data_IF_172309660732
#
_entry.id   IF_172309660732
#
_cell.length_a   1.000
_cell.length_b   1.000
_cell.length_c   1.000
_cell.angle_alpha   90.00
_cell.angle_beta   90.00
_cell.angle_gamma   90.00
#
_symmetry.space_group_name_H-M   'P 1'
#
loop_
_entity.id
_entity.type
_entity.pdbx_description
1 polymer ?
#
# COMPACT_ATOMS: atom_id res chain seq x y z
N UNK A 1 6.42 -15.28 29.78
CA UNK A 1 6.85 -14.08 28.81
C UNK A 1 6.52 -12.82 28.63
N UNK A 2 7.33 -12.03 28.21
CA UNK A 2 7.37 -10.64 28.12
C UNK A 2 6.95 -10.22 26.43
N UNK A 3 5.40 -9.54 27.27
CA UNK A 3 4.73 -8.89 26.05
C UNK A 3 5.65 -8.09 25.27
N UNK A 4 6.09 -6.92 25.20
CA UNK A 4 6.98 -6.70 25.02
C UNK A 4 8.38 -6.50 24.44
N UNK A 5 9.01 -7.76 24.50
CA UNK A 5 9.46 -8.66 23.34
C UNK A 5 9.26 -8.86 22.47
N UNK A 6 7.92 -9.53 22.48
CA UNK A 6 7.51 -10.27 21.88
C UNK A 6 6.65 -9.12 20.54
N UNK A 7 6.73 -8.15 20.93
CA UNK A 7 5.77 -6.84 20.09
C UNK A 7 7.14 -6.79 19.24
N UNK A 8 8.47 -6.23 19.88
CA UNK A 8 9.53 -5.85 19.48
C UNK A 8 9.61 -6.64 18.14
N UNK A 9 10.29 -8.35 19.11
CA UNK A 9 10.31 -9.35 17.51
C UNK A 9 9.40 -9.07 16.80
N UNK A 10 8.26 -8.28 16.75
CA UNK A 10 7.46 -8.60 15.48
C UNK A 10 7.59 -7.31 14.47
N UNK A 11 7.52 -6.35 15.24
CA UNK A 11 8.06 -5.31 14.79
C UNK A 11 9.43 -4.94 13.63
N UNK A 12 10.52 -5.93 14.48
CA UNK A 12 11.29 -6.06 13.96
C UNK A 12 11.45 -6.44 12.58
N UNK A 13 10.61 -7.81 12.60
CA UNK A 13 10.60 -8.88 11.35
C UNK A 13 9.74 -8.23 10.46
N UNK A 14 8.87 -7.33 10.89
CA UNK A 14 8.35 -6.43 9.47
C UNK A 14 8.85 -5.45 9.27
N UNK A 15 9.80 -4.53 9.63
CA UNK A 15 10.48 -3.92 9.41
C UNK A 15 11.34 -4.48 7.97
N UNK A 16 12.07 -5.54 8.53
CA UNK A 16 13.14 -6.39 7.92
C UNK A 16 12.48 -6.43 6.18
N UNK A 17 10.93 -7.42 6.84
CA UNK A 17 10.77 -7.69 5.39
C UNK A 17 10.28 -6.53 4.27
N UNK A 18 10.20 -5.16 5.46
CA UNK A 18 10.57 -3.41 4.12
C UNK A 18 11.36 -3.64 3.63
N UNK A 19 12.44 -3.43 4.70
CA UNK A 19 14.15 -3.45 3.87
C UNK A 19 14.26 -4.23 3.02
N UNK A 20 14.13 -6.25 2.87
CA UNK A 20 14.36 -6.56 1.77
C UNK A 20 13.47 -5.98 0.47
N UNK A 21 12.66 -5.39 0.45
CA UNK A 21 11.73 -5.35 -0.66
C UNK A 21 13.08 -4.37 -1.84
N UNK A 22 13.02 -5.49 -2.92
CA UNK A 22 14.16 -4.80 -3.96
C UNK A 22 13.70 -3.74 -4.75
N UNK A 23 14.34 -2.63 -4.93
CA UNK A 23 14.38 -1.37 -5.19
C UNK A 23 14.55 -1.57 -6.89
N UNK A 24 13.28 -2.07 -8.03
CA UNK A 24 14.14 -2.02 -9.34
C UNK A 24 13.13 -1.00 -10.18
N UNK A 25 13.32 -1.23 -11.12
CA UNK A 25 12.76 -0.20 -12.31
C UNK A 25 11.28 -0.09 -12.10
N UNK A 26 10.61 -1.38 -12.08
CA UNK A 26 9.41 -1.83 -11.62
C UNK A 26 8.52 -0.05 -10.82
N UNK A 27 9.38 0.28 -9.37
CA UNK A 27 8.75 1.34 -8.75
C UNK A 27 9.04 2.30 -9.64
N UNK A 28 9.93 3.00 -10.59
CA UNK A 28 9.90 4.22 -11.25
C UNK A 28 8.65 3.85 -11.98
N UNK A 29 8.42 2.71 -12.68
CA UNK A 29 7.48 2.71 -13.62
C UNK A 29 6.43 3.03 -13.26
N UNK A 30 6.08 2.55 -11.89
CA UNK A 30 4.61 2.71 -11.12
C UNK A 30 4.62 4.17 -10.96
N UNK A 31 5.66 4.95 -10.27
CA UNK A 31 5.24 6.51 -9.70
C UNK A 31 4.82 7.17 -11.34
N UNK A 32 5.89 6.19 -12.41
CA UNK A 32 5.34 7.27 -13.66
C UNK A 32 3.84 6.84 -14.40
N UNK A 33 2.99 5.58 -14.08
CA UNK A 33 2.03 5.57 -14.46
C UNK A 33 0.91 6.20 -13.60
N UNK A 34 1.18 6.55 -12.26
CA UNK A 34 0.07 7.17 -11.15
C UNK A 34 0.53 8.55 -11.73
N UNK A 35 1.47 8.97 -11.95
CA UNK A 35 1.80 10.69 -12.26
C UNK A 35 0.81 10.93 -13.65
N UNK A 36 1.23 9.39 -14.75
CA UNK A 36 -0.20 9.91 -15.75
C UNK A 36 -1.07 9.77 -16.05
N UNK A 37 -1.07 8.82 -15.23
CA UNK A 37 -3.18 8.43 -15.63
C UNK A 37 -3.80 9.25 -14.31
N UNK A 38 -3.45 9.58 -13.33
CA UNK A 38 -4.22 10.09 -11.80
C UNK A 38 -4.18 11.47 -11.93
N UNK A 39 -2.53 12.15 -12.05
CA UNK A 39 -2.32 13.32 -12.03
C UNK A 39 -2.78 14.04 -13.12
N UNK A 40 -2.42 13.68 -14.40
CA UNK A 40 -2.51 14.30 -15.49
C UNK A 40 -3.82 14.13 -15.87
N UNK A 41 -4.61 13.04 -16.35
CA UNK A 41 -5.16 12.49 -16.45
C UNK A 41 -6.89 12.53 -16.28
N UNK A 42 -6.85 12.60 -14.96
CA UNK A 42 -7.85 13.11 -13.49
C UNK A 42 -7.94 11.67 -12.90
N UNK A 43 -7.73 10.92 -13.19
CA UNK A 43 -7.91 9.34 -12.60
C UNK A 43 -7.94 9.15 -11.21
N UNK A 44 -8.26 7.89 -10.79
CA UNK A 44 -7.83 7.72 -9.23
C UNK A 44 -7.06 6.61 -9.11
N UNK A 45 -6.10 6.17 -7.81
CA UNK A 45 -5.85 5.02 -7.34
C UNK A 45 -6.65 4.19 -6.70
N UNK A 46 -6.87 2.94 -7.39
CA UNK A 46 -7.11 1.53 -6.40
C UNK A 46 -6.68 0.69 -5.77
N UNK A 47 -6.30 0.92 -4.93
CA UNK A 47 -5.83 -0.73 -3.84
C UNK A 47 -7.12 -1.52 -3.33
N UNK A 48 -6.18 -2.61 -3.50
CA UNK A 48 -7.29 -3.52 -2.63
C UNK A 48 -6.65 -4.95 -2.76
N UNK A 49 -7.02 -5.75 -1.25
CA UNK A 49 -5.91 -7.01 -1.14
C UNK A 49 -7.07 -7.50 -0.01
N UNK A 50 -6.80 -8.03 0.46
CA UNK A 50 -7.23 -9.65 1.53
C UNK A 50 -7.07 -9.86 3.25
N UNK A 51 -7.16 -9.39 4.12
CA UNK A 51 -6.64 -10.12 5.00
C UNK A 51 -5.46 -8.85 5.40
N UNK A 52 -4.08 -9.17 5.85
CA UNK A 52 -3.54 -8.29 5.77
C UNK A 52 -3.17 -7.41 5.11
N UNK A 53 -2.95 -8.04 4.16
CA UNK A 53 -2.70 -7.12 2.92
C UNK A 53 -3.44 -6.04 2.48
N UNK A 54 -5.21 -6.54 2.93
CA UNK A 54 -6.10 -5.61 2.57
C UNK A 54 -6.19 -4.46 3.44
N UNK A 55 -5.61 -4.63 4.71
CA UNK A 55 -4.95 -3.61 5.86
C UNK A 55 -4.33 -2.61 4.78
N UNK A 56 -2.86 -3.36 4.51
CA UNK A 56 -1.78 -2.58 4.13
C UNK A 56 -2.60 -1.76 2.69
N UNK A 57 -3.12 -2.66 1.94
CA UNK A 57 -3.94 -1.49 0.79
C UNK A 57 -4.52 -0.36 1.34
N UNK A 58 -5.41 -0.87 2.39
CA UNK A 58 -6.32 0.70 2.90
C UNK A 58 -5.32 1.87 3.21
N UNK A 59 -4.47 1.23 4.37
CA UNK A 59 -3.66 2.25 4.39
C UNK A 59 -2.48 3.53 3.36
N UNK A 60 -2.24 2.37 2.46
CA UNK A 60 -2.14 3.00 1.66
C UNK A 60 -2.68 3.92 0.53
N UNK A 61 -3.72 3.34 0.76
CA UNK A 61 -4.75 4.65 -0.02
C UNK A 61 -5.29 5.52 0.52
N UNK A 62 -5.54 5.68 2.10
CA UNK A 62 -5.75 6.62 2.70
C UNK A 62 -4.32 7.66 2.86
N UNK A 63 -3.11 7.22 2.60
CA UNK A 63 -2.00 7.94 2.74
C UNK A 63 -2.01 8.94 1.52
N UNK A 64 -1.69 7.63 0.29
CA UNK A 64 -2.17 8.77 -1.09
C UNK A 64 -3.16 9.95 -0.97
N UNK A 65 -4.18 9.80 -0.32
CA UNK A 65 -5.26 10.45 -0.27
C UNK A 65 -4.88 11.93 0.52
N UNK A 66 -4.30 11.75 1.73
CA UNK A 66 -3.37 12.56 2.44
C UNK A 66 -2.50 13.24 1.74
N UNK A 67 -1.89 13.08 0.93
CA UNK A 67 -0.81 13.81 0.02
C UNK A 67 -1.57 14.40 -0.93
N UNK A 68 -2.71 14.07 -1.49
CA UNK A 68 -2.89 14.73 -2.70
C UNK A 68 -3.29 13.95 -3.86
N UNK A 69 -3.15 12.73 -3.36
CA UNK A 69 -3.56 11.73 -4.94
C UNK A 69 -4.51 11.12 -4.42
N UNK A 70 -5.75 11.39 -5.43
CA UNK A 70 -6.87 10.46 -4.94
C UNK A 70 -6.66 9.06 -5.28
N UNK A 71 -7.41 8.17 -4.20
CA UNK A 71 -7.23 7.06 -4.11
C UNK A 71 -8.35 6.34 -3.04
N UNK A 72 -8.56 5.55 -3.77
CA UNK A 72 -9.66 4.67 -2.60
C UNK A 72 -9.30 2.64 -2.82
N UNK A 73 -10.00 2.53 -1.50
CA UNK A 73 -9.91 0.69 -1.12
C UNK A 73 -11.12 0.26 -1.81
N UNK A 74 -11.00 -0.92 -2.45
CA UNK A 74 -11.89 -1.78 -2.81
C UNK A 74 -11.51 -2.86 -2.58
N UNK A 75 -12.71 -3.36 -1.38
CA UNK A 75 -12.52 -4.61 -0.95
C UNK A 75 -12.64 -5.96 -2.10
N UNK A 76 -12.15 -6.89 -2.03
CA UNK A 76 -12.18 -7.54 -3.36
C UNK A 76 -13.42 -8.48 -3.08
N UNK A 77 -14.44 -8.89 -2.42
CA UNK A 77 -15.84 -9.13 -2.60
C UNK A 77 -16.88 -8.18 -3.21
N UNK A 78 -16.50 -6.76 -2.82
CA UNK A 78 -17.13 -5.68 -3.74
C UNK A 78 -17.05 -5.38 -4.98
N UNK A 79 -15.67 -6.20 -5.78
CA UNK A 79 -15.42 -5.56 -6.89
C UNK A 79 -15.93 -6.91 -7.71
N UNK A 80 -16.65 -8.11 -7.81
CA UNK A 80 -17.11 -9.20 -8.44
C UNK A 80 -18.81 -8.41 -8.35
N UNK A 81 -19.35 -7.05 -7.81
CA UNK A 81 -20.62 -6.85 -8.31
C UNK A 81 -20.52 -6.02 -9.70
#
# INVERSE_FOLDING_TARGET
MNFTEKIEEILQKEAQAILDIPVTDQFEKAVELIVEQVHRKGGKLVTSGMGKAGQIAMNIATTFCSTGTPAVFLHPSEAQH
#
